data_IF_282902881966
#
_entry.id   IF_282902881966
#
_cell.length_a   1.000
_cell.length_b   1.000
_cell.length_c   1.000
_cell.angle_alpha   90.00
_cell.angle_beta   90.00
_cell.angle_gamma   90.00
#
_symmetry.space_group_name_H-M   'P 1'
#
loop_
_entity.id
_entity.type
_entity.pdbx_description
1 polymer ?
#
# COMPACT_ATOMS: atom_id res chain seq x y z
N UNK A 1 27.59 0.28 -11.88
CA UNK A 1 27.46 -0.54 -10.56
C UNK A 1 26.26 0.97 -10.24
N UNK A 2 25.25 0.50 -9.35
CA UNK A 2 24.54 1.24 -9.06
C UNK A 2 25.14 1.46 -7.28
N UNK A 3 25.03 2.91 -6.72
CA UNK A 3 25.44 3.26 -5.11
C UNK A 3 23.92 3.79 -4.81
N UNK A 4 23.37 3.19 -3.65
CA UNK A 4 22.19 3.86 -3.12
C UNK A 4 22.95 4.71 -2.21
N UNK A 5 22.02 5.57 -1.59
CA UNK A 5 22.57 6.70 -0.85
C UNK A 5 20.88 6.56 -0.33
N UNK A 6 20.51 5.78 1.42
CA UNK A 6 19.64 5.76 2.25
C UNK A 6 19.45 4.69 1.74
N UNK A 7 20.19 3.82 1.96
CA UNK A 7 19.60 2.03 0.88
C UNK A 7 18.61 1.83 2.21
N UNK A 8 18.58 1.73 3.20
CA UNK A 8 17.66 1.21 3.98
C UNK A 8 16.09 1.72 4.14
N UNK A 9 16.20 2.93 3.28
CA UNK A 9 14.46 2.91 3.26
C UNK A 9 13.82 1.42 2.72
N UNK A 10 12.71 1.64 2.90
CA UNK A 10 11.58 0.71 2.39
C UNK A 10 11.91 0.13 0.89
N UNK A 11 11.64 1.08 0.17
CA UNK A 11 11.40 1.64 -1.56
C UNK A 11 13.17 1.18 -2.26
N UNK A 12 13.83 1.97 -0.90
CA UNK A 12 15.55 1.90 -1.52
C UNK A 12 16.31 0.37 -1.59
N UNK A 13 15.90 -0.31 -0.06
CA UNK A 13 15.97 -1.53 -0.41
C UNK A 13 15.07 -2.60 -1.31
N UNK A 14 13.99 -2.33 -1.39
CA UNK A 14 13.87 -3.23 -2.30
C UNK A 14 14.19 -3.22 -3.92
N UNK A 15 14.09 -1.73 -4.49
CA UNK A 15 14.83 -1.40 -5.43
C UNK A 15 16.29 -2.33 -5.61
N UNK A 16 17.25 -1.93 -4.77
CA UNK A 16 18.72 -2.33 -4.15
C UNK A 16 18.52 -4.06 -4.96
N UNK A 17 17.31 -4.74 -3.91
CA UNK A 17 17.79 -6.08 -4.54
C UNK A 17 16.43 -6.72 -5.41
N UNK A 18 16.06 -5.71 -6.39
CA UNK A 18 15.26 -5.92 -7.75
C UNK A 18 16.88 -5.94 -8.45
N UNK A 19 17.23 -4.84 -8.51
CA UNK A 19 18.61 -4.87 -9.27
C UNK A 19 19.46 -5.90 -9.10
N UNK A 20 20.16 -6.27 -7.79
CA UNK A 20 20.99 -7.00 -7.50
C UNK A 20 20.32 -8.63 -8.55
N UNK A 21 19.14 -9.08 -8.31
CA UNK A 21 18.79 -10.45 -8.63
C UNK A 21 18.47 -10.00 -10.48
N UNK A 22 18.53 -8.72 -10.82
CA UNK A 22 18.37 -8.94 -12.92
C UNK A 22 19.72 -8.17 -12.55
N UNK A 23 21.08 -8.77 -11.76
CA UNK A 23 22.14 -9.24 -11.95
C UNK A 23 22.90 -7.96 -12.10
N UNK A 24 22.63 -6.78 -11.83
CA UNK A 24 23.42 -5.16 -11.53
C UNK A 24 24.63 -5.37 -10.20
N UNK A 25 25.84 -5.03 -10.18
CA UNK A 25 26.35 -4.89 -9.12
C UNK A 25 26.13 -3.46 -7.98
N UNK A 26 25.40 -3.74 -6.85
CA UNK A 26 24.76 -2.94 -5.97
C UNK A 26 25.31 -3.06 -5.01
N UNK A 27 25.49 -1.71 -4.24
CA UNK A 27 25.50 -1.36 -2.65
C UNK A 27 25.01 -0.29 -2.67
N UNK A 28 25.28 0.39 -1.21
CA UNK A 28 24.70 1.56 -0.67
C UNK A 28 25.21 1.97 0.15
N UNK A 29 24.83 3.19 1.34
CA UNK A 29 24.94 3.37 2.53
C UNK A 29 23.64 4.25 3.18
N UNK A 30 23.80 4.18 4.29
CA UNK A 30 22.74 4.53 5.34
C UNK A 30 23.17 5.31 6.84
N UNK A 31 22.36 5.58 7.26
CA UNK A 31 22.74 5.99 9.18
C UNK A 31 23.30 4.65 9.66
N UNK A 32 23.76 5.56 10.61
CA UNK A 32 24.10 3.82 11.65
C UNK A 32 22.90 3.62 12.72
N UNK A 33 22.10 2.94 12.20
CA UNK A 33 20.93 2.68 12.78
C UNK A 33 20.04 1.49 12.51
N UNK A 34 19.76 0.73 13.64
CA UNK A 34 19.03 -0.71 12.40
C UNK A 34 17.77 -0.64 11.99
N UNK A 35 17.37 -1.25 10.74
CA UNK A 35 16.37 -0.88 9.96
C UNK A 35 15.71 -2.31 9.96
N UNK A 36 14.60 -2.92 10.02
CA UNK A 36 13.83 -4.16 9.33
C UNK A 36 14.67 -4.61 7.99
N UNK A 37 14.52 -3.44 6.73
CA UNK A 37 15.04 -3.79 5.52
C UNK A 37 16.00 -4.48 5.41
N UNK A 38 17.20 -4.11 6.41
CA UNK A 38 18.51 -4.90 6.69
C UNK A 38 18.71 -6.10 6.25
N UNK A 39 17.70 -6.96 6.80
CA UNK A 39 17.36 -8.43 6.20
C UNK A 39 17.56 -8.91 5.25
N UNK A 40 16.87 -8.10 4.35
CA UNK A 40 16.33 -8.49 3.05
C UNK A 40 18.13 -7.97 2.07
N UNK A 41 18.66 -6.71 2.41
CA UNK A 41 19.75 -6.79 1.34
C UNK A 41 20.63 -7.37 2.39
N UNK A 42 20.79 -7.88 3.61
CA UNK A 42 21.98 -9.33 3.90
C UNK A 42 21.70 -10.64 3.17
N UNK A 43 20.46 -10.68 3.13
CA UNK A 43 19.94 -11.99 2.31
C UNK A 43 20.53 -12.32 0.80
N UNK A 44 20.43 -10.80 0.42
CA UNK A 44 21.01 -10.71 -1.18
C UNK A 44 22.22 -10.44 -1.41
N UNK A 45 22.92 -10.51 -0.15
CA UNK A 45 24.60 -10.37 -0.62
C UNK A 45 24.62 -8.73 -1.33
N UNK A 46 24.05 -7.64 -0.51
CA UNK A 46 24.20 -6.16 -1.37
C UNK A 46 24.93 -5.55 0.36
N UNK A 47 25.92 -5.31 -0.42
CA UNK A 47 26.79 -4.62 0.65
C UNK A 47 26.37 -2.73 1.31
N UNK A 48 25.99 -2.66 2.37
CA UNK A 48 26.00 -1.71 3.25
C UNK A 48 26.51 -0.61 4.25
N UNK A 49 27.39 0.66 3.97
CA UNK A 49 28.41 1.25 4.68
C UNK A 49 27.05 2.71 5.23
N UNK A 50 28.10 3.02 6.68
CA UNK A 50 27.90 4.43 6.81
C UNK A 50 27.95 5.62 5.62
N UNK A 51 27.63 6.48 5.50
CA UNK A 51 27.67 7.70 5.37
C UNK A 51 29.39 7.81 4.64
N UNK A 52 30.23 8.31 3.98
CA UNK A 52 31.50 8.37 3.87
C UNK A 52 31.40 8.90 2.73
N UNK A 53 32.59 10.03 1.82
CA UNK A 53 32.51 10.66 0.79
C UNK A 53 33.84 9.71 0.12
N UNK A 54 34.27 8.53 0.75
CA UNK A 54 35.23 8.00 0.43
C UNK A 54 34.44 6.32 -0.56
N UNK A 55 33.49 6.31 0.05
CA UNK A 55 32.58 4.94 -0.97
C UNK A 55 32.02 5.50 -1.93
N UNK A 56 32.04 6.95 -2.65
CA UNK A 56 32.44 7.56 -4.09
C UNK A 56 33.30 6.68 -4.82
N UNK A 57 33.11 6.21 -6.03
CA UNK A 57 33.70 5.66 -6.91
C UNK A 57 33.24 6.66 -8.22
N UNK A 58 34.61 7.09 -9.16
CA UNK A 58 34.36 6.66 -10.82
C UNK A 58 33.29 5.91 -11.52
N UNK A 59 32.46 5.61 -12.27
CA UNK A 59 31.73 4.81 -12.89
C UNK A 59 30.68 4.29 -11.84
N UNK A 60 30.40 5.04 -11.11
CA UNK A 60 29.11 4.49 -10.09
C UNK A 60 27.92 5.28 -10.69
N UNK A 61 26.85 4.92 -10.98
CA UNK A 61 25.47 5.22 -11.14
C UNK A 61 24.94 5.79 -9.39
N UNK A 62 24.34 6.58 -8.85
CA UNK A 62 24.06 6.85 -8.07
C UNK A 62 22.09 7.15 -7.82
N UNK A 63 22.19 6.17 -6.77
CA UNK A 63 20.28 6.30 -6.53
C UNK A 63 20.48 6.65 -5.44
N UNK A 64 19.36 7.80 -5.76
CA UNK A 64 19.17 8.95 -4.06
C UNK A 64 17.71 8.84 -3.44
N UNK A 65 17.67 8.44 -2.25
CA UNK A 65 16.48 8.00 -1.48
C UNK A 65 15.71 9.46 -1.08
N UNK A 66 14.59 10.07 -1.38
CA UNK A 66 13.79 10.97 -1.27
C UNK A 66 13.94 11.74 0.25
N UNK A 67 14.81 11.18 1.40
CA UNK A 67 14.90 11.80 2.54
C UNK A 67 16.46 12.58 2.87
N UNK A 68 17.10 12.40 1.56
CA UNK A 68 18.98 12.57 1.49
C UNK A 68 18.70 14.02 0.86
N UNK A 69 19.42 14.69 2.07
CA UNK A 69 19.33 15.97 2.13
C UNK A 69 20.31 16.59 0.89
N UNK A 70 20.39 17.24 0.39
CA UNK A 70 21.51 18.34 -0.65
C UNK A 70 22.93 18.18 0.30
N UNK A 71 23.06 18.66 1.27
CA UNK A 71 24.44 18.58 2.10
C UNK A 71 25.10 17.26 2.33
N UNK A 72 24.36 15.72 1.89
CA UNK A 72 24.64 14.84 2.06
C UNK A 72 26.40 14.90 1.29
N UNK A 73 27.26 14.21 2.22
CA UNK A 73 28.90 14.34 1.89
C UNK A 73 28.89 13.24 0.46
N UNK A 74 28.22 12.22 0.23
CA UNK A 74 28.06 11.54 -0.93
C UNK A 74 27.57 12.06 -1.99
N UNK A 75 26.43 12.54 -1.82
CA UNK A 75 25.80 13.32 -3.03
C UNK A 75 27.04 14.40 -3.38
N UNK A 76 27.59 14.99 -2.49
CA UNK A 76 28.60 16.09 -2.76
C UNK A 76 29.53 15.90 -3.84
N UNK A 77 30.42 14.26 -3.07
CA UNK A 77 31.07 13.97 -4.48
C UNK A 77 30.88 13.49 -5.58
N UNK A 78 30.11 12.32 -5.10
CA UNK A 78 28.88 12.04 -6.48
C UNK A 78 29.27 13.04 -7.62
N UNK A 79 28.66 14.68 -7.43
CA UNK A 79 28.84 15.43 -7.95
C UNK A 79 30.13 16.42 -8.85
N UNK A 80 31.23 16.06 -7.54
CA UNK A 80 31.98 16.75 -7.61
C UNK A 80 32.57 15.86 -8.82
N UNK A 81 32.80 14.24 -9.13
CA UNK A 81 33.22 13.50 -10.08
C UNK A 81 32.28 13.62 -11.25
N UNK A 82 30.57 14.60 -11.10
CA UNK A 82 30.23 14.50 -12.34
C UNK A 82 29.84 13.22 -12.47
N UNK A 83 29.14 12.28 -11.69
CA UNK A 83 28.32 11.03 -11.77
C UNK A 83 27.10 11.06 -12.21
N UNK A 84 26.32 10.13 -12.84
CA UNK A 84 25.06 10.43 -12.98
C UNK A 84 24.11 9.94 -11.76
N UNK A 85 23.23 10.82 -11.54
CA UNK A 85 21.85 11.14 -9.99
C UNK A 85 21.27 11.00 -10.40
N UNK A 86 20.46 9.83 -9.89
CA UNK A 86 18.79 9.47 -10.08
C UNK A 86 18.43 9.52 -8.56
N UNK A 87 16.94 10.00 -8.97
CA UNK A 87 16.05 9.73 -7.72
C UNK A 87 15.32 8.52 -7.89
N UNK A 88 14.76 8.38 -6.45
CA UNK A 88 14.52 6.81 -6.67
C UNK A 88 13.16 6.09 -7.82
N UNK A 89 12.42 7.30 -8.40
CA UNK A 89 11.42 7.43 -9.05
C UNK A 89 11.71 7.52 -10.28
N UNK A 90 13.04 7.64 -10.54
CA UNK A 90 13.49 8.23 -12.47
C UNK A 90 14.28 6.43 -12.27
N UNK A 91 15.17 6.06 -11.44
CA UNK A 91 15.48 4.85 -11.33
C UNK A 91 14.58 3.62 -12.00
N UNK A 92 12.96 3.52 -10.62
CA UNK A 92 11.98 2.86 -11.01
C UNK A 92 11.74 3.26 -12.41
N UNK A 93 10.87 4.34 -12.92
CA UNK A 93 10.69 4.53 -14.18
C UNK A 93 11.52 4.01 -15.19
N UNK A 94 13.48 3.70 -15.51
CA UNK A 94 13.83 3.37 -16.41
C UNK A 94 13.15 1.63 -15.91
N UNK A 95 13.70 1.06 -15.05
CA UNK A 95 12.88 -0.36 -14.95
C UNK A 95 11.02 -0.67 -15.54
N UNK A 96 10.86 0.29 -15.46
CA UNK A 96 8.84 0.13 -16.09
C UNK A 96 9.36 0.28 -18.19
N UNK A 97 10.15 0.44 -18.11
CA UNK A 97 10.94 -0.19 -19.80
C UNK A 97 10.88 -1.40 -20.08
N UNK A 98 11.87 -1.86 -19.60
CA UNK A 98 12.48 -3.05 -19.15
C UNK A 98 11.31 -4.65 -19.28
N UNK A 99 10.18 -4.54 -19.03
CA UNK A 99 9.08 -5.19 -18.69
C UNK A 99 7.83 -5.21 -19.48
N UNK A 100 6.90 -6.16 -19.85
CA UNK A 100 5.72 -5.35 -19.10
C UNK A 100 5.11 -5.08 -18.29
N UNK A 101 5.36 -3.77 -18.16
CA UNK A 101 5.04 -3.44 -16.26
C UNK A 101 3.65 -3.00 -16.49
N UNK A 102 2.90 -3.67 -15.04
CA UNK A 102 1.47 -3.47 -14.62
C UNK A 102 1.79 -2.40 -13.53
N UNK A 103 1.94 -0.88 -13.81
CA UNK A 103 1.48 -0.47 -12.69
C UNK A 103 0.25 0.34 -11.86
N UNK A 104 0.26 -0.22 -10.56
CA UNK A 104 -1.24 0.28 -9.69
C UNK A 104 -1.02 1.09 -8.92
N UNK A 105 -1.88 1.98 -9.52
CA UNK A 105 -2.03 3.34 -8.84
C UNK A 105 -3.39 3.74 -8.14
N UNK A 106 -3.84 4.70 -6.95
CA UNK A 106 -4.74 4.92 -6.48
C UNK A 106 -4.61 5.35 -5.12
N UNK A 107 -5.75 5.93 -4.87
CA UNK A 107 -5.49 6.80 -3.22
C UNK A 107 -5.70 5.26 -2.43
N UNK A 108 -6.52 3.91 -2.82
CA UNK A 108 -6.82 3.51 -1.70
C UNK A 108 -6.18 1.44 -2.51
N UNK A 109 -5.81 0.55 -1.96
CA UNK A 109 -6.11 -1.17 -2.41
C UNK A 109 -4.82 -1.37 -3.43
N UNK A 110 -3.63 -0.34 -2.96
CA UNK A 110 -2.46 -0.33 -4.36
C UNK A 110 -1.75 -1.76 -4.15
N UNK A 111 -1.65 -1.63 -2.59
CA UNK A 111 -0.79 -2.57 -2.16
C UNK A 111 -1.29 -4.05 -2.25
N UNK A 112 -2.52 -4.79 -1.91
CA UNK A 112 -3.64 -5.52 -1.50
C UNK A 112 -3.61 -5.88 -3.03
N UNK A 113 -3.95 -4.98 -4.28
CA UNK A 113 -4.06 -5.14 -5.77
C UNK A 113 -2.67 -5.88 -6.32
N UNK A 114 -1.54 -5.21 -5.55
CA UNK A 114 -0.22 -5.62 -6.68
C UNK A 114 0.49 -7.04 -5.87
N UNK A 115 -0.44 -7.44 -4.68
CA UNK A 115 -0.03 -8.66 -4.39
C UNK A 115 -0.87 -9.89 -5.04
N UNK A 116 -1.97 -9.48 -4.95
CA UNK A 116 -3.22 -10.39 -5.91
C UNK A 116 -2.40 -10.58 -7.28
N UNK A 117 -1.80 -9.01 -7.59
CA UNK A 117 -1.56 -9.66 -9.19
C UNK A 117 -0.22 -10.11 -9.53
N UNK A 118 0.59 -10.20 -8.33
CA UNK A 118 2.02 -10.55 -8.10
C UNK A 118 1.79 -12.53 -8.21
N UNK A 119 0.89 -12.93 -7.30
CA UNK A 119 0.39 -14.46 -7.18
C UNK A 119 -0.45 -14.57 -8.34
N UNK A 120 -1.80 -13.78 -8.66
CA UNK A 120 -2.09 -14.09 -10.80
C UNK A 120 -1.43 -14.74 -11.03
N UNK A 121 -0.17 -13.93 -11.64
CA UNK A 121 0.33 -14.36 -12.37
C UNK A 121 1.40 -15.18 -12.80
N UNK A 122 1.79 -15.90 -11.18
CA UNK A 122 2.73 -16.04 -10.75
C UNK A 122 3.43 -17.39 -11.60
N UNK A 123 2.58 -18.44 -12.07
CA UNK A 123 2.86 -19.19 -13.27
C UNK A 123 3.16 -18.48 -14.61
N UNK A 124 2.94 -17.28 -15.15
CA UNK A 124 3.48 -16.28 -15.92
C UNK A 124 4.92 -15.59 -16.17
N UNK A 125 5.77 -15.92 -14.74
CA UNK A 125 6.90 -14.87 -14.30
C UNK A 125 6.67 -13.96 -14.29
N UNK A 126 6.53 -13.37 -12.95
CA UNK A 126 6.22 -12.11 -12.65
C UNK A 126 7.42 -11.55 -11.53
N UNK A 127 7.83 -10.53 -12.09
CA UNK A 127 9.02 -9.31 -10.89
C UNK A 127 7.64 -8.51 -10.09
N UNK A 128 7.95 -8.00 -9.03
CA UNK A 128 7.24 -6.86 -8.29
C UNK A 128 8.10 -6.24 -7.45
N UNK A 129 7.41 -5.08 -7.08
CA UNK A 129 7.53 -3.33 -6.56
C UNK A 129 6.81 -3.59 -5.74
N UNK A 130 6.69 -3.46 -4.43
CA UNK A 130 5.48 -3.66 -3.67
C UNK A 130 5.86 -2.07 -2.21
N UNK A 131 5.00 -1.37 -1.91
CA UNK A 131 5.04 -0.83 -0.99
C UNK A 131 5.35 -0.43 0.25
N UNK A 132 4.79 -1.87 0.62
CA UNK A 132 5.18 -2.46 1.96
C UNK A 132 6.95 -3.35 2.34
N UNK A 133 7.83 -2.58 1.19
CA UNK A 133 9.05 -2.49 1.11
C UNK A 133 9.28 -3.80 0.59
N UNK A 134 8.65 -5.16 -0.07
CA UNK A 134 8.50 -6.56 -0.69
C UNK A 134 9.46 -6.01 -2.10
N UNK A 135 10.68 -6.56 -2.25
CA UNK A 135 10.80 -6.11 -3.91
C UNK A 135 11.61 -7.62 -4.79
N UNK A 136 11.22 -8.28 -5.46
CA UNK A 136 11.54 -9.77 -6.14
C UNK A 136 11.66 -9.29 -7.81
N UNK A 137 12.57 -9.55 -8.06
CA UNK A 137 12.78 -9.83 -9.95
C UNK A 137 13.80 -11.08 -10.13
N UNK A 138 13.21 -11.72 -11.48
CA UNK A 138 13.70 -12.49 -12.24
C UNK A 138 14.07 -12.26 -13.44
N UNK A 139 15.10 -12.34 -14.62
CA UNK A 139 15.25 -11.72 -15.78
C UNK A 139 14.62 -12.58 -16.88
N UNK A 140 13.94 -13.87 -15.98
CA UNK A 140 13.02 -14.33 -17.26
C UNK A 140 11.65 -13.51 -17.06
N UNK A 141 11.10 -13.10 -16.43
CA UNK A 141 10.04 -12.83 -15.99
C UNK A 141 9.59 -11.55 -17.19
N UNK A 142 7.82 -12.51 -17.73
CA UNK A 142 7.83 -11.54 -18.67
C UNK A 142 7.23 -9.81 -18.08
N UNK A 143 6.31 -10.00 -16.97
CA UNK A 143 5.85 -8.75 -16.19
C UNK A 143 6.22 -7.99 -14.94
N UNK A 144 6.08 -6.95 -14.60
CA UNK A 144 6.81 -6.66 -13.90
C UNK A 144 5.51 -5.91 -12.99
N UNK A 145 5.02 -6.21 -11.85
CA UNK A 145 3.87 -5.23 -11.21
C UNK A 145 4.47 -4.25 -10.16
N UNK A 146 3.89 -3.21 -10.03
CA UNK A 146 4.77 -1.84 -9.94
C UNK A 146 3.45 -1.33 -8.77
N UNK A 147 3.51 -0.79 -7.48
CA UNK A 147 2.59 -0.33 -6.87
C UNK A 147 3.47 1.44 -6.80
N UNK A 148 2.62 2.43 -7.39
CA UNK A 148 3.01 3.68 -8.00
C UNK A 148 2.29 4.57 -6.71
N UNK A 149 3.26 5.19 -6.37
CA UNK A 149 2.28 6.24 -5.56
C UNK A 149 2.14 8.01 -6.06
N UNK A 150 1.54 8.17 -5.85
CA UNK A 150 0.69 9.33 -6.31
C UNK A 150 1.26 10.71 -5.70
N UNK A 151 1.85 10.61 -4.32
CA UNK A 151 2.49 11.65 -3.55
C UNK A 151 3.56 12.34 -4.61
N UNK A 152 3.35 13.39 -4.20
CA UNK A 152 4.63 14.49 -5.14
C UNK A 152 4.39 14.12 -6.57
N UNK A 153 3.54 13.64 -7.24
CA UNK A 153 3.30 13.21 -8.60
C UNK A 153 4.60 11.90 -8.84
N UNK A 154 4.92 10.98 -8.11
CA UNK A 154 6.69 10.42 -8.28
C UNK A 154 5.98 9.75 -10.04
N UNK A 155 4.64 8.93 -9.64
CA UNK A 155 4.08 8.01 -10.83
C UNK A 155 4.32 8.39 -12.25
N UNK A 156 4.53 9.98 -12.27
CA UNK A 156 4.81 10.53 -13.64
C UNK A 156 6.04 10.25 -14.40
N UNK A 157 7.29 9.37 -13.73
CA UNK A 157 8.27 9.44 -13.87
C UNK A 157 8.21 7.68 -14.34
N UNK A 158 7.24 7.13 -14.20
CA UNK A 158 6.91 5.15 -15.09
C UNK A 158 6.11 5.68 -16.55
N UNK A 159 6.35 4.66 -16.99
CA UNK A 159 5.87 4.17 -18.33
C UNK A 159 5.27 3.02 -18.31
N UNK A 160 3.68 2.78 -17.79
CA UNK A 160 3.00 1.30 -18.05
C UNK A 160 2.81 0.81 -18.86
N UNK A 161 2.78 -0.75 -18.70
CA UNK A 161 2.38 -1.03 -20.16
C UNK A 161 0.78 -1.35 -20.05
N UNK A 162 0.06 -1.54 -18.66
CA UNK A 162 -1.35 -1.17 -18.09
C UNK A 162 -0.73 -0.37 -16.93
N UNK A 163 -1.93 0.63 -16.66
CA UNK A 163 -1.99 1.13 -15.79
C UNK A 163 -3.37 0.78 -14.88
N UNK A 164 -3.30 0.43 -13.83
CA UNK A 164 -4.23 0.04 -13.24
C UNK A 164 -4.84 1.35 -12.08
N UNK A 165 -6.07 1.73 -12.13
CA UNK A 165 -6.03 3.22 -11.19
C UNK A 165 -7.43 2.67 -10.08
N UNK A 166 -7.14 2.10 -9.18
CA UNK A 166 -8.12 1.63 -8.10
C UNK A 166 -9.11 2.58 -7.70
N UNK A 167 -8.60 3.57 -7.33
CA UNK A 167 -9.61 4.71 -7.03
C UNK A 167 -9.03 5.81 -6.59
N UNK A 168 -10.03 7.17 -7.21
CA UNK A 168 -9.74 8.55 -6.62
C UNK A 168 -10.45 8.87 -5.42
N UNK A 169 -9.60 9.60 -4.28
CA UNK A 169 -9.96 9.95 -3.02
C UNK A 169 -9.37 10.96 -3.12
N UNK A 170 -9.80 12.27 -1.89
CA UNK A 170 -9.16 13.03 -1.26
C UNK A 170 -8.46 12.58 -0.25
N UNK A 171 -7.15 12.36 -0.85
CA UNK A 171 -5.94 12.42 0.47
C UNK A 171 -4.60 13.12 0.05
N UNK A 172 -3.79 13.01 0.54
CA UNK A 172 -1.90 13.85 0.62
C UNK A 172 -2.47 15.29 0.65
N UNK A 173 -3.16 16.03 1.78
CA UNK A 173 -3.77 17.16 1.67
C UNK A 173 -2.98 18.22 2.00
N UNK A 174 -2.29 18.17 2.33
CA UNK A 174 -0.68 18.15 2.21
C UNK A 174 0.10 18.71 1.03
N UNK A 175 -0.44 18.24 0.02
CA UNK A 175 -0.18 18.37 -1.04
C UNK A 175 -0.49 18.80 -2.35
N UNK A 176 -1.68 17.61 -2.24
CA UNK A 176 -3.03 18.28 -3.45
C UNK A 176 -3.80 19.17 -2.85
N UNK A 177 -4.34 20.52 -3.74
CA UNK A 177 -4.85 21.68 -3.01
C UNK A 177 -6.40 20.96 -2.84
N UNK A 178 -6.76 19.74 -3.57
CA UNK A 178 -8.30 19.44 -3.93
C UNK A 178 -8.26 18.54 -5.22
N UNK A 179 -10.02 17.73 -5.00
CA UNK A 179 -9.97 16.82 -5.82
C UNK A 179 -9.37 16.72 -7.39
N UNK A 180 -10.00 17.79 -7.91
CA UNK A 180 -9.30 18.33 -9.13
C UNK A 180 -8.17 18.03 -9.63
N UNK A 181 -7.09 18.77 -8.94
CA UNK A 181 -5.60 18.59 -8.50
C UNK A 181 -5.25 16.92 -8.50
N UNK A 182 -5.86 16.16 -8.12
CA UNK A 182 -6.10 14.98 -7.83
C UNK A 182 -5.96 14.23 -9.32
N UNK A 183 -7.42 14.47 -9.85
CA UNK A 183 -7.91 13.70 -10.95
C UNK A 183 -7.07 14.34 -12.15
N UNK A 184 -6.48 15.93 -12.12
CA UNK A 184 -5.34 15.96 -13.08
C UNK A 184 -3.94 15.14 -13.13
N UNK A 185 -3.51 14.65 -11.99
CA UNK A 185 -2.13 14.07 -11.62
C UNK A 185 -2.53 12.59 -12.44
N UNK A 186 -3.61 11.98 -11.63
CA UNK A 186 -4.17 10.32 -12.68
C UNK A 186 -4.24 10.65 -13.70
N UNK A 187 -5.10 11.76 -14.44
CA UNK A 187 -5.20 12.04 -15.65
C UNK A 187 -3.83 11.92 -16.81
N UNK A 188 -2.48 12.85 -16.35
CA UNK A 188 -1.35 12.52 -16.72
C UNK A 188 -0.64 11.22 -16.56
N UNK A 189 -0.77 10.51 -15.71
CA UNK A 189 -0.26 9.50 -14.96
C UNK A 189 -0.98 8.22 -16.34
N UNK A 190 -2.36 8.26 -16.58
CA UNK A 190 -2.90 7.23 -17.79
C UNK A 190 -3.00 7.77 -18.76
N UNK A 191 -1.97 8.67 -19.10
CA UNK A 191 -1.77 9.01 -20.75
C UNK A 191 -0.79 8.70 -21.01
N UNK A 192 0.26 8.41 -19.69
CA UNK A 192 1.81 7.89 -20.01
C UNK A 192 1.77 6.18 -20.68
N UNK A 193 0.64 5.74 -20.32
CA UNK A 193 -0.11 4.48 -20.65
C UNK A 193 0.83 3.60 -22.19
N UNK A 194 1.18 2.75 -22.05
CA UNK A 194 1.79 2.86 -23.41
C UNK A 194 0.56 1.38 -24.06
N UNK A 195 -0.03 0.57 -23.16
CA UNK A 195 -1.30 -0.41 -23.66
C UNK A 195 -2.23 0.11 -23.74
N UNK A 196 -2.75 -0.18 -22.67
CA UNK A 196 -4.37 -0.05 -21.88
C UNK A 196 -4.29 0.74 -20.38
N UNK A 197 -5.23 1.74 -20.12
CA UNK A 197 -5.31 1.83 -18.64
C UNK A 197 -6.78 1.02 -18.44
N UNK A 198 -6.72 0.85 -17.22
CA UNK A 198 -7.71 -0.21 -16.53
C UNK A 198 -8.03 0.14 -15.27
N UNK A 199 -9.52 1.21 -15.36
CA UNK A 199 -10.12 1.93 -14.04
C UNK A 199 -11.37 1.71 -13.44
N UNK A 200 -11.55 1.49 -12.19
CA UNK A 200 -12.67 1.57 -11.67
C UNK A 200 -13.89 2.16 -11.88
N UNK A 201 -14.45 1.85 -12.60
CA UNK A 201 -15.72 2.67 -13.47
C UNK A 201 -16.80 3.12 -12.11
N UNK A 202 -17.18 2.07 -11.07
CA UNK A 202 -18.19 2.94 -10.42
C UNK A 202 -17.59 4.01 -9.40
N UNK A 203 -16.31 4.23 -9.76
CA UNK A 203 -16.24 5.75 -8.84
C UNK A 203 -15.90 7.15 -10.05
N UNK A 204 -16.84 7.89 -9.79
CA UNK A 204 -16.84 9.01 -10.12
C UNK A 204 -16.08 9.73 -10.70
N UNK A 205 -14.78 9.66 -9.85
CA UNK A 205 -13.60 10.68 -10.20
C UNK A 205 -12.85 10.13 -11.18
N UNK A 206 -12.59 8.66 -11.45
CA UNK A 206 -12.15 7.84 -12.48
C UNK A 206 -12.83 8.18 -13.68
N UNK A 207 -13.96 8.60 -13.57
CA UNK A 207 -15.11 8.84 -14.90
C UNK A 207 -14.62 9.75 -15.46
N UNK A 208 -13.92 10.76 -14.48
CA UNK A 208 -13.56 12.18 -14.84
C UNK A 208 -12.54 12.40 -15.71
N UNK A 209 -11.80 11.46 -15.45
CA UNK A 209 -10.44 11.73 -16.10
C UNK A 209 -10.00 11.77 -17.83
N UNK A 210 -9.25 12.86 -18.30
CA UNK A 210 -9.72 12.95 -19.69
C UNK A 210 -8.42 11.71 -20.18
N UNK A 211 -8.80 11.00 -20.91
CA UNK A 211 -7.91 9.78 -20.95
C UNK A 211 -7.48 9.78 -22.53
N UNK A 212 -6.79 9.45 -23.31
CA UNK A 212 -6.33 9.76 -24.67
C UNK A 212 -5.98 8.23 -25.18
N UNK A 213 -6.04 7.17 -23.79
CA UNK A 213 -5.97 5.71 -24.18
C UNK A 213 -6.88 5.05 -24.24
N UNK A 214 -6.63 3.16 -25.00
CA UNK A 214 -7.70 2.52 -24.37
C UNK A 214 -8.08 2.60 -23.14
N UNK A 215 -9.08 2.00 -22.63
CA UNK A 215 -9.58 2.09 -21.13
C UNK A 215 -10.72 0.84 -21.19
N UNK A 216 -10.15 0.23 -19.74
CA UNK A 216 -10.59 -0.60 -19.75
C UNK A 216 -11.76 -0.59 -18.62
N UNK A 217 -13.00 0.03 -18.23
CA UNK A 217 -13.58 -0.19 -16.98
C UNK A 217 -14.16 -1.22 -16.17
N UNK A 218 -13.72 -1.60 -14.90
CA UNK A 218 -14.40 -2.35 -13.77
C UNK A 218 -15.07 -2.22 -12.64
N UNK A 219 -15.85 -2.81 -12.51
CA UNK A 219 -17.00 -2.72 -11.06
C UNK A 219 -17.75 -3.78 -10.97
N UNK A 220 -19.20 -2.75 -10.59
CA UNK A 220 -19.88 -3.78 -10.11
C UNK A 220 -21.36 -3.18 -10.79
N UNK A 221 -21.56 -1.99 -11.20
CA UNK A 221 -22.48 -1.35 -12.07
C UNK A 221 -22.17 -2.11 -13.68
N UNK A 222 -23.66 -1.98 -14.51
CA UNK A 222 -23.58 -2.59 -15.69
C UNK A 222 -23.46 -1.97 -16.81
N UNK A 223 -22.93 -0.79 -16.55
CA UNK A 223 -22.10 0.36 -17.75
C UNK A 223 -20.48 0.14 -17.18
N UNK A 224 -19.84 -0.76 -17.37
CA UNK A 224 -18.29 -1.12 -17.14
C UNK A 224 -18.02 -2.48 -18.00
N UNK A 225 -17.00 -2.58 -18.41
CA UNK A 225 -16.85 -3.59 -19.36
C UNK A 225 -16.52 -4.94 -18.63
N UNK A 226 -15.70 -5.24 -17.98
CA UNK A 226 -15.73 -6.01 -16.94
C UNK A 226 -16.49 -5.98 -15.58
N UNK A 227 -17.73 -6.63 -15.51
CA UNK A 227 -18.69 -6.60 -14.33
C UNK A 227 -18.39 -7.85 -13.17
N UNK A 228 -18.73 -7.81 -12.29
CA UNK A 228 -18.92 -8.71 -11.38
C UNK A 228 -20.27 -8.72 -10.72
N UNK A 229 -20.80 -10.03 -11.09
CA UNK A 229 -22.15 -10.35 -10.74
C UNK A 229 -22.47 -11.27 -9.56
N UNK A 230 -23.61 -11.43 -9.55
CA UNK A 230 -24.16 -12.93 -8.43
C UNK A 230 -22.82 -12.49 -7.22
N UNK A 231 -22.48 -11.59 -6.49
CA UNK A 231 -21.84 -11.51 -5.36
C UNK A 231 -22.05 -11.92 -4.25
N UNK A 232 -21.47 -12.79 -3.60
CA UNK A 232 -22.12 -13.42 -2.26
C UNK A 232 -20.73 -13.19 -1.67
N UNK A 233 -21.04 -12.08 0.25
CA UNK A 233 -20.45 -12.58 0.75
C UNK A 233 -20.48 -13.27 1.85
N UNK A 234 -19.86 -13.75 2.58
CA UNK A 234 -20.13 -14.79 3.13
C UNK A 234 -18.44 -15.41 4.03
N UNK A 235 -18.71 -16.09 5.48
CA UNK A 235 -17.58 -15.62 6.45
C UNK A 235 -16.08 -16.51 5.96
N UNK A 236 -16.30 -16.83 5.12
CA UNK A 236 -14.99 -17.82 4.50
C UNK A 236 -14.61 -17.02 3.08
N UNK A 237 -15.27 -15.86 2.39
CA UNK A 237 -14.70 -15.26 1.96
C UNK A 237 -15.59 -14.44 0.48
N UNK A 238 -15.71 -14.65 -0.85
CA UNK A 238 -16.45 -13.94 -1.56
C UNK A 238 -16.80 -14.94 -3.21
N UNK A 239 -17.55 -14.94 -3.32
CA UNK A 239 -18.30 -15.72 -4.31
C UNK A 239 -18.80 -14.38 -5.65
N UNK A 240 -18.40 -14.40 -6.60
CA UNK A 240 -19.07 -13.82 -8.28
C UNK A 240 -18.79 -14.21 -9.32
N UNK A 241 -19.35 -14.38 -10.58
CA UNK A 241 -19.68 -14.20 -11.55
C UNK A 241 -18.68 -13.09 -12.48
N UNK A 242 -18.07 -13.51 -13.66
CA UNK A 242 -17.49 -12.62 -14.75
C UNK A 242 -18.32 -13.00 -16.27
N UNK A 243 -18.98 -12.76 -16.55
CA UNK A 243 -19.92 -12.99 -17.79
C UNK A 243 -18.59 -13.34 -18.57
N UNK A 244 -18.60 -14.67 -19.48
CA UNK A 244 -17.78 -15.05 -20.48
C UNK A 244 -16.49 -15.41 -19.72
N UNK A 245 -16.32 -15.30 -18.83
CA UNK A 245 -14.96 -15.19 -17.95
C UNK A 245 -14.88 -16.63 -17.24
N UNK A 246 -15.42 -16.74 -16.32
CA UNK A 246 -15.93 -17.82 -15.13
C UNK A 246 -16.18 -17.51 -13.85
N UNK A 247 -16.49 -18.41 -12.97
CA UNK A 247 -17.02 -18.36 -11.54
C UNK A 247 -16.01 -18.32 -10.85
N UNK A 248 -15.81 -17.37 -9.68
CA UNK A 248 -14.48 -17.29 -8.80
C UNK A 248 -15.20 -17.72 -7.39
N UNK A 249 -14.66 -18.48 -6.41
CA UNK A 249 -14.59 -18.74 -4.92
C UNK A 249 -13.68 -18.35 -4.02
N UNK A 250 -13.27 -17.07 -3.65
CA UNK A 250 -12.12 -16.28 -3.20
C UNK A 250 -11.95 -16.08 -1.69
N UNK A 251 -10.74 -16.35 -0.96
CA UNK A 251 -10.68 -16.16 0.63
C UNK A 251 -10.37 -14.59 0.83
N UNK A 252 -11.30 -13.92 0.36
CA UNK A 252 -11.51 -12.19 0.41
C UNK A 252 -12.78 -11.87 1.08
N UNK A 253 -11.98 -10.51 1.65
CA UNK A 253 -13.17 -9.96 2.65
C UNK A 253 -13.46 -8.74 2.88
N UNK A 254 -14.70 -7.99 2.60
CA UNK A 254 -15.06 -6.41 2.10
C UNK A 254 -15.11 -6.20 0.45
N UNK A 255 -15.98 -5.60 -0.03
CA UNK A 255 -16.40 -4.72 -1.23
C UNK A 255 -15.10 -4.69 -2.09
N UNK A 256 -13.99 -3.75 -1.16
CA UNK A 256 -12.67 -3.31 -0.87
C UNK A 256 -11.74 -4.32 -2.04
N UNK A 257 -11.82 -5.77 -1.43
CA UNK A 257 -10.74 -6.88 -1.77
C UNK A 257 -11.66 -7.10 -3.21
N UNK A 258 -12.31 -7.34 -3.25
CA UNK A 258 -13.41 -7.57 -4.53
C UNK A 258 -13.23 -6.57 -5.98
N UNK A 259 -13.05 -5.04 -5.36
CA UNK A 259 -12.55 -4.34 -6.25
C UNK A 259 -10.85 -4.75 -6.67
N UNK A 260 -10.40 -4.60 -5.79
CA UNK A 260 -9.10 -5.01 -6.07
C UNK A 260 -8.46 -6.49 -6.93
N UNK A 261 -9.60 -7.20 -6.33
CA UNK A 261 -9.27 -8.52 -7.47
C UNK A 261 -9.95 -8.70 -8.67
N UNK A 262 -11.03 -7.73 -9.18
CA UNK A 262 -11.31 -7.35 -10.41
C UNK A 262 -10.31 -6.56 -11.33
N UNK A 263 -9.65 -5.46 -11.01
CA UNK A 263 -8.73 -5.56 -11.53
C UNK A 263 -7.28 -5.68 -12.05
N UNK A 264 -7.11 -7.06 -11.20
CA UNK A 264 -6.30 -7.97 -11.42
C UNK A 264 -6.34 -8.87 -12.21
N UNK A 265 -8.03 -9.51 -12.19
CA UNK A 265 -8.77 -10.37 -13.12
C UNK A 265 -8.76 -10.03 -14.40
N UNK A 266 -8.84 -8.27 -14.59
CA UNK A 266 -9.32 -7.75 -15.42
C UNK A 266 -7.81 -7.50 -16.36
N UNK A 267 -6.85 -7.49 -15.85
CA UNK A 267 -5.42 -7.86 -16.50
C UNK A 267 -4.87 -9.68 -17.05
N UNK A 268 -5.80 -10.22 -16.07
CA UNK A 268 -5.85 -11.57 -16.62
C UNK A 268 -6.73 -12.12 -17.85
N UNK A 269 -7.51 -11.24 -17.75
CA UNK A 269 -8.72 -11.54 -19.19
C UNK A 269 -7.96 -11.03 -20.47
N UNK A 270 -7.12 -9.74 -20.51
CA UNK A 270 -6.43 -9.35 -21.43
C UNK A 270 -5.14 -9.65 -22.06
N UNK A 271 -4.66 -10.61 -21.23
CA UNK A 271 -3.53 -11.38 -21.49
C UNK A 271 -3.95 -12.76 -21.51
N UNK A 272 -4.84 -12.91 -21.67
CA UNK A 272 -5.71 -14.38 -21.93
C UNK A 272 -5.07 -15.21 -20.75
N UNK A 273 -5.39 -14.93 -20.16
CA UNK A 273 -4.96 -15.94 -18.63
C UNK A 273 -6.24 -16.49 -18.68
N UNK A 274 -6.41 -18.39 -18.65
CA UNK A 274 -7.76 -18.63 -17.67
C UNK A 274 -8.24 -18.81 -16.51
N UNK A 275 -9.76 -18.41 -16.64
CA UNK A 275 -10.13 -18.10 -15.18
C UNK A 275 -9.77 -19.31 -14.15
N UNK A 276 -9.72 -20.59 -14.17
CA UNK A 276 -8.95 -21.59 -13.48
C UNK A 276 -7.58 -21.68 -13.02
N UNK A 277 -7.02 -20.91 -13.94
CA UNK A 277 -5.66 -20.93 -13.65
C UNK A 277 -5.43 -19.75 -12.22
N UNK A 278 -6.51 -18.54 -12.53
CA UNK A 278 -6.20 -17.17 -11.54
C UNK A 278 -7.00 -17.84 -10.49
N UNK A 279 -8.01 -18.14 -10.62
CA UNK A 279 -8.49 -18.88 -9.07
C UNK A 279 -7.72 -19.66 -8.22
N UNK A 280 -6.79 -20.87 -9.12
CA UNK A 280 -6.39 -21.68 -7.79
C UNK A 280 -5.04 -20.83 -7.70
N UNK A 281 -4.18 -19.58 -7.96
CA UNK A 281 -3.33 -18.79 -7.91
C UNK A 281 -3.97 -17.65 -6.72
N UNK A 282 -5.07 -17.46 -7.02
CA UNK A 282 -5.45 -16.39 -6.03
C UNK A 282 -6.03 -17.29 -4.91
N UNK A 283 -6.14 -18.54 -4.24
CA UNK A 283 -6.83 -19.14 -3.31
C UNK A 283 -5.95 -19.41 -2.59
N UNK A 284 -4.64 -19.00 -2.87
CA UNK A 284 -3.19 -18.93 -1.71
C UNK A 284 -3.09 -17.77 -1.24
N UNK A 285 -3.98 -16.54 -1.72
CA UNK A 285 -3.70 -15.44 -0.85
C UNK A 285 -4.35 -15.34 0.41
N UNK A 286 -3.35 -14.59 1.60
CA UNK A 286 -3.89 -14.31 2.74
C UNK A 286 -2.95 -12.90 3.39
N UNK A 287 -3.74 -12.15 2.04
CA UNK A 287 -3.48 -10.49 2.52
C UNK A 287 -2.30 -10.11 2.17
N UNK A 288 -1.94 -8.71 2.12
CA UNK A 288 -0.48 -8.36 2.24
C UNK A 288 -0.06 -7.73 3.93
N UNK A 289 1.49 -7.52 3.93
CA UNK A 289 1.86 -7.05 5.37
C UNK A 289 0.62 -6.28 6.02
N UNK A 290 0.33 -6.21 6.85
CA UNK A 290 -0.31 -5.23 8.06
C UNK A 290 -1.21 -4.59 7.08
N UNK A 291 -2.12 -5.19 6.36
CA UNK A 291 -3.21 -5.08 5.44
C UNK A 291 -4.50 -6.63 5.72
N UNK A 292 -5.17 -6.43 6.97
CA UNK A 292 -6.27 -7.40 7.70
C UNK A 292 -5.03 -8.52 7.78
N UNK A 293 -4.49 -8.33 8.60
CA UNK A 293 -3.40 -9.93 8.97
C UNK A 293 -4.01 -10.22 10.44
N UNK A 294 -4.17 -11.23 10.64
CA UNK A 294 -4.63 -11.95 11.82
C UNK A 294 -4.01 -13.10 12.75
N UNK A 295 -4.18 -12.64 13.86
CA UNK A 295 -3.61 -13.30 15.33
C UNK A 295 -4.84 -13.91 16.05
N UNK A 296 -5.23 -14.81 15.87
CA UNK A 296 -5.80 -16.00 16.97
C UNK A 296 -5.40 -16.36 18.43
N UNK A 297 -6.11 -15.50 19.23
CA UNK A 297 -5.55 -15.99 20.59
C UNK A 297 -7.29 -16.41 21.49
N UNK A 298 -6.90 -18.17 21.46
CA UNK A 298 -8.49 -18.21 22.25
C UNK A 298 -10.06 -17.82 21.33
N UNK A 299 -10.47 -17.68 22.26
CA UNK A 299 -11.93 -16.86 21.51
C UNK A 299 -11.84 -15.28 21.13
N UNK A 300 -11.01 -14.69 21.35
CA UNK A 300 -10.09 -13.74 20.36
C UNK A 300 -9.78 -13.19 18.99
N UNK A 301 -10.07 -12.45 18.28
CA UNK A 301 -8.62 -12.05 17.22
C UNK A 301 -8.13 -10.81 17.30
N UNK A 302 -7.00 -10.98 17.07
CA UNK A 302 -6.06 -9.81 16.47
C UNK A 302 -5.88 -9.53 15.17
N UNK A 303 -6.41 -8.21 14.86
CA UNK A 303 -6.11 -7.44 13.66
C UNK A 303 -4.91 -6.52 13.45
N UNK A 304 -4.08 -6.78 12.44
CA UNK A 304 -2.88 -5.26 12.09
C UNK A 304 -3.53 -5.04 11.24
N UNK A 305 -4.08 -3.77 10.86
CA UNK A 305 -4.27 -3.13 9.11
C UNK A 305 -3.34 -1.78 9.33
N UNK A 306 -3.64 -1.36 8.34
CA UNK A 306 -3.05 0.04 7.80
C UNK A 306 -3.63 1.28 8.17
N UNK A 307 -4.55 0.94 7.87
CA UNK A 307 -5.78 1.60 7.58
C UNK A 307 -5.50 2.61 8.24
N UNK A 308 -6.02 4.20 7.76
CA UNK A 308 -6.36 5.60 8.63
C UNK A 308 -6.48 6.53 7.43
N UNK A 309 -6.93 6.31 6.52
CA UNK A 309 -8.65 7.19 6.06
C UNK A 309 -9.73 6.59 6.41
N UNK A 310 -10.96 7.51 6.72
CA UNK A 310 -11.92 6.85 6.59
C UNK A 310 -12.51 5.92 5.92
N UNK A 311 -12.17 6.10 4.67
CA UNK A 311 -12.83 4.77 3.70
C UNK A 311 -12.12 3.52 3.90
N UNK A 312 -10.93 4.08 4.07
CA UNK A 312 -10.17 2.68 4.37
C UNK A 312 -10.84 1.84 6.03
N UNK A 313 -11.01 2.92 6.96
CA UNK A 313 -11.34 2.28 8.26
C UNK A 313 -12.37 1.50 8.02
N UNK A 314 -13.47 2.41 6.89
CA UNK A 314 -15.25 1.72 6.87
C UNK A 314 -14.95 0.37 6.07
N UNK A 315 -13.70 -0.03 5.38
CA UNK A 315 -13.65 -1.19 4.28
C UNK A 315 -13.11 -2.25 5.11
N UNK A 316 -12.26 -2.07 5.92
CA UNK A 316 -11.57 -2.84 7.48
C UNK A 316 -12.99 -3.55 8.51
N UNK A 317 -13.82 -2.58 8.47
CA UNK A 317 -15.13 -3.05 9.66
C UNK A 317 -15.87 -3.74 8.48
N UNK A 318 -16.25 -3.46 7.66
CA UNK A 318 -16.98 -4.09 6.53
C UNK A 318 -16.20 -5.34 6.37
N UNK A 319 -15.17 -5.94 6.40
CA UNK A 319 -14.25 -7.21 6.03
C UNK A 319 -14.13 -7.43 7.89
N UNK A 320 -14.18 -7.27 8.63
CA UNK A 320 -14.45 -7.79 9.98
C UNK A 320 -16.02 -8.45 10.30
N UNK A 321 -16.78 -7.76 10.11
CA UNK A 321 -18.55 -8.06 9.63
C UNK A 321 -18.63 -8.91 9.22
N UNK A 322 -17.99 -9.12 7.95
CA UNK A 322 -18.39 -10.20 6.99
C UNK A 322 -17.80 -11.64 7.18
N UNK A 323 -16.59 -11.93 8.20
CA UNK A 323 -15.93 -12.56 8.58
C UNK A 323 -16.25 -13.05 10.29
N UNK A 324 -16.56 -12.02 10.88
CA UNK A 324 -16.68 -12.24 12.36
C UNK A 324 -18.00 -11.30 12.82
N UNK A 325 -19.10 -12.12 12.43
CA UNK A 325 -20.04 -11.05 12.21
C UNK A 325 -20.94 -11.43 13.83
N UNK A 326 -20.41 -12.42 14.95
CA UNK A 326 -20.62 -12.93 15.86
C UNK A 326 -20.14 -12.38 17.08
N UNK A 327 -18.67 -11.32 16.95
CA UNK A 327 -17.54 -11.05 17.51
C UNK A 327 -18.11 -9.50 17.92
N UNK A 328 -17.83 -9.02 19.38
CA UNK A 328 -17.55 -7.39 19.30
C UNK A 328 -16.36 -7.21 18.46
N UNK A 329 -16.46 -5.90 18.42
CA UNK A 329 -15.48 -4.81 17.92
C UNK A 329 -14.57 -3.63 18.05
N UNK A 330 -13.11 -3.79 19.25
CA UNK A 330 -12.66 -3.05 19.21
C UNK A 330 -11.67 -2.38 18.55
N UNK A 331 -11.89 -1.09 18.33
CA UNK A 331 -10.86 -0.35 17.53
C UNK A 331 -9.74 0.01 18.09
N UNK A 332 -8.24 0.19 17.93
CA UNK A 332 -7.34 0.70 18.44
C UNK A 332 -6.58 1.38 17.13
N UNK A 333 -7.08 2.82 17.42
CA UNK A 333 -6.64 3.47 16.25
C UNK A 333 -5.21 4.74 16.53
N UNK A 334 -4.39 4.62 15.99
CA UNK A 334 -3.33 5.76 15.89
C UNK A 334 -3.61 6.67 14.59
N UNK A 335 -4.16 7.79 14.52
CA UNK A 335 -4.28 9.18 13.93
C UNK A 335 -2.93 9.46 13.19
N UNK A 336 -2.87 9.84 12.11
CA UNK A 336 -1.76 10.54 11.33
C UNK A 336 -1.78 11.52 10.99
N UNK A 337 -0.73 12.37 11.22
CA UNK A 337 -0.73 13.59 10.66
C UNK A 337 -1.72 14.52 11.20
N UNK A 338 -1.07 15.83 12.19
CA UNK A 338 -2.66 17.12 12.85
C UNK A 338 -3.75 17.20 11.20
N UNK A 339 -2.72 17.57 9.69
CA UNK A 339 -3.59 18.02 9.13
C UNK A 339 -4.59 16.83 8.63
N UNK A 340 -4.61 15.74 8.74
CA UNK A 340 -5.07 14.69 8.26
C UNK A 340 -6.71 14.39 9.48
N UNK A 341 -5.80 14.41 10.71
CA UNK A 341 -6.66 14.57 11.67
C UNK A 341 -8.02 15.56 11.87
N UNK A 342 -7.48 17.21 11.28
CA UNK A 342 -8.14 18.08 11.38
C UNK A 342 -9.17 18.15 10.51
N UNK A 343 -8.62 17.91 8.98
CA UNK A 343 -9.36 17.30 8.02
C UNK A 343 -10.56 16.31 8.33
N UNK A 344 -11.00 15.54 8.43
CA UNK A 344 -11.22 14.11 8.70
C UNK A 344 -12.01 13.39 10.27
N UNK A 345 -11.64 14.38 10.80
CA UNK A 345 -11.98 14.26 11.78
C UNK A 345 -13.70 13.61 12.31
N UNK A 346 -14.55 14.36 11.47
CA UNK A 346 -15.61 14.30 11.68
C UNK A 346 -16.10 12.68 10.68
N UNK A 347 -15.70 12.02 9.47
CA UNK A 347 -15.87 11.09 9.08
C UNK A 347 -15.31 10.03 9.37
N UNK A 348 -14.60 10.10 10.21
CA UNK A 348 -13.99 9.23 11.47
C UNK A 348 -14.92 8.55 12.93
N UNK A 349 -15.06 9.83 13.16
CA UNK A 349 -16.49 9.60 14.04
C UNK A 349 -17.66 8.52 13.60
N UNK A 350 -17.98 9.43 12.72
CA UNK A 350 -18.90 8.35 11.76
C UNK A 350 -18.75 7.01 11.43
N UNK A 351 -17.65 6.53 10.78
CA UNK A 351 -17.41 5.06 11.07
C UNK A 351 -17.08 4.92 12.29
N UNK A 352 -15.95 4.77 12.95
CA UNK A 352 -15.94 4.62 14.17
C UNK A 352 -17.35 4.20 15.16
N UNK A 353 -18.71 4.65 15.10
CA UNK A 353 -19.60 4.34 15.55
C UNK A 353 -20.27 3.08 15.22
N UNK A 354 -19.86 2.19 14.23
CA UNK A 354 -20.02 1.08 14.01
C UNK A 354 -19.50 0.06 14.63
N UNK A 355 -18.41 0.38 15.58
CA UNK A 355 -17.61 -0.29 15.97
C UNK A 355 -18.42 -0.54 17.92
N UNK A 356 -18.47 -1.59 18.44
CA UNK A 356 -18.39 -1.83 19.62
C UNK A 356 -17.54 -0.83 21.07
N UNK A 357 -16.69 -0.51 20.80
CA UNK A 357 -15.49 0.28 21.43
C UNK A 357 -14.77 0.55 20.81
N UNK A 358 -13.92 2.08 20.83
CA UNK A 358 -12.93 3.01 19.92
C UNK A 358 -11.75 3.55 21.23
N UNK A 359 -10.54 2.72 21.26
CA UNK A 359 -9.39 3.39 21.65
C UNK A 359 -8.43 4.23 20.48
N UNK A 360 -8.18 5.51 21.59
CA UNK A 360 -7.38 6.15 20.34
C UNK A 360 -6.11 6.41 21.01
N UNK A 361 -4.93 6.35 20.04
CA UNK A 361 -3.36 6.76 20.43
C UNK A 361 -3.61 7.74 20.32
N UNK A 362 -2.45 8.59 20.67
CA UNK A 362 -1.83 10.11 20.47
C UNK A 362 -1.71 10.22 18.79
N UNK A 363 -2.01 11.33 18.41
CA UNK A 363 -1.79 11.82 16.89
C UNK A 363 -0.13 11.53 16.62
N UNK A 364 -0.02 10.97 15.54
CA UNK A 364 1.45 10.83 14.94
C UNK A 364 1.71 11.43 14.09
N UNK A 365 2.69 12.58 14.57
CA UNK A 365 3.21 13.87 13.53
C UNK A 365 3.86 13.46 12.37
N UNK A 366 4.57 12.68 12.11
CA UNK A 366 5.15 12.06 10.99
C UNK A 366 5.96 13.40 10.91
N UNK A 367 5.51 14.09 9.67
CA UNK A 367 6.57 15.40 9.27
C UNK A 367 6.21 16.87 9.72
N UNK A 368 4.92 17.06 10.58
CA UNK A 368 4.64 17.78 11.15
C UNK A 368 4.90 18.26 12.31
N UNK A 369 4.51 19.60 13.04
CA UNK A 369 4.97 20.01 14.25
C UNK A 369 3.44 20.67 14.97
N UNK A 370 3.50 19.83 16.29
CA UNK A 370 2.09 20.32 17.05
C UNK A 370 1.53 21.84 16.87
N UNK A 371 2.75 22.39 17.27
CA UNK A 371 3.09 24.16 17.47
C UNK A 371 2.32 24.62 15.96
N UNK A 372 2.41 24.20 14.58
CA UNK A 372 1.64 24.11 13.49
C UNK A 372 -0.08 24.20 13.93
N UNK A 373 -0.36 23.18 14.62
CA UNK A 373 -1.69 22.57 14.33
C UNK A 373 -2.38 23.08 16.19
N UNK A 374 -2.73 24.42 16.91
CA UNK A 374 -2.83 24.13 18.05
C UNK A 374 -3.98 23.69 18.29
N UNK A 375 -4.08 22.62 19.35
CA UNK A 375 -5.71 22.18 19.71
C UNK A 375 -6.14 20.71 18.84
N UNK A 376 -4.93 20.24 17.95
CA UNK A 376 -5.80 19.26 17.21
C UNK A 376 -5.06 18.28 17.98
N UNK A 377 -5.59 17.22 18.40
CA UNK A 377 -5.27 16.16 19.20
C UNK A 377 -6.55 14.71 19.23
N UNK A 378 -6.16 13.89 19.38
CA UNK A 378 -7.10 12.34 19.53
C UNK A 378 -8.36 12.36 20.21
N UNK A 379 -8.43 13.92 21.03
CA UNK A 379 -9.58 14.03 22.11
C UNK A 379 -10.89 14.70 21.31
N UNK A 380 -10.07 14.95 19.99
CA UNK A 380 -11.75 15.65 18.91
C UNK A 380 -12.64 15.12 18.15
N UNK A 381 -11.52 13.34 18.28
CA UNK A 381 -12.61 12.00 18.02
C UNK A 381 -13.48 11.75 19.30
N UNK A 382 -12.29 11.62 20.33
CA UNK A 382 -13.02 10.89 21.51
C UNK A 382 -13.92 11.51 21.88
N UNK A 383 -14.37 12.98 22.29
CA UNK A 383 -15.33 13.75 22.64
C UNK A 383 -16.20 13.12 22.15
N UNK A 384 -16.63 12.48 20.70
CA UNK A 384 -17.53 12.75 19.91
C UNK A 384 -18.39 11.53 19.62
N UNK A 385 -17.78 10.37 20.22
CA UNK A 385 -18.08 8.82 20.54
C UNK A 385 -18.70 8.56 21.90
N UNK A 386 -19.40 7.64 21.88
CA UNK A 386 -20.22 7.15 23.26
C UNK A 386 -19.10 6.67 24.23
N UNK A 387 -18.43 5.54 23.38
CA UNK A 387 -17.68 4.37 24.06
C UNK A 387 -16.32 4.66 23.71
N UNK A 388 -15.76 5.58 23.85
CA UNK A 388 -14.05 5.90 22.87
C UNK A 388 -13.33 6.28 24.40
N UNK A 389 -11.61 6.12 24.31
CA UNK A 389 -11.26 6.00 25.34
C UNK A 389 -9.61 6.38 24.52
N UNK A 390 -9.32 7.03 25.53
CA UNK A 390 -7.70 7.15 25.00
C UNK A 390 -7.04 6.18 25.95
N UNK A 391 -5.72 5.85 24.85
CA UNK A 391 -5.11 4.94 25.35
C UNK A 391 -3.66 5.10 24.90
N UNK A 392 -2.40 4.59 25.56
CA UNK A 392 -1.23 4.70 25.26
C UNK A 392 -0.53 3.37 25.50
N UNK A 393 1.17 3.32 24.31
CA UNK A 393 1.57 2.04 24.30
C UNK A 393 1.65 1.20 25.32
N UNK A 394 1.38 1.36 26.67
CA UNK A 394 2.17 0.99 27.79
C UNK A 394 0.88 0.43 28.31
N UNK A 395 -0.93 0.38 28.27
CA UNK A 395 -2.02 0.10 28.75
C UNK A 395 -2.97 -1.00 28.05
N UNK A 396 -1.69 -1.82 27.38
CA UNK A 396 -2.57 -3.06 26.73
C UNK A 396 -4.06 -3.97 28.17
N UNK A 397 -3.52 -3.55 29.29
CA UNK A 397 -4.15 -4.30 30.04
C UNK A 397 -5.58 -3.58 30.13
N UNK A 398 -5.99 -2.63 29.42
CA UNK A 398 -7.41 -1.74 29.30
C UNK A 398 -8.01 -2.90 28.46
N UNK A 399 -7.42 -3.63 27.42
CA UNK A 399 -8.33 -4.62 26.38
C UNK A 399 -8.46 -5.91 27.15
N UNK A 400 -7.74 -6.24 27.81
CA UNK A 400 -7.48 -7.68 28.46
C UNK A 400 -8.90 -8.13 29.00
N UNK A 401 -9.86 -7.50 29.45
CA UNK A 401 -11.13 -7.84 30.07
C UNK A 401 -12.90 -8.18 28.78
N UNK A 402 -11.84 -8.16 27.34
CA UNK A 402 -13.10 -8.10 26.31
C UNK A 402 -12.76 -9.45 25.99
N UNK A 403 -13.85 -10.09 25.84
CA UNK A 403 -14.47 -11.75 25.15
C UNK A 403 -15.07 -11.93 24.33
N UNK A 404 -14.50 -12.82 23.57
CA UNK A 404 -14.88 -12.82 22.03
C UNK A 404 -15.55 -11.69 21.09
N UNK A 405 -14.02 -11.09 20.83
CA UNK A 405 -13.52 -9.69 20.49
C UNK A 405 -12.62 -9.87 19.16
N UNK A 406 -13.08 -8.86 18.28
CA UNK A 406 -11.74 -8.70 17.73
C UNK A 406 -11.30 -7.15 18.09
N UNK A 407 -10.33 -7.06 18.07
CA UNK A 407 -9.20 -6.33 18.02
C UNK A 407 -8.81 -5.87 16.88
N UNK A 408 -9.31 -4.66 16.62
CA UNK A 408 -8.28 -4.22 15.29
C UNK A 408 -7.70 -2.79 15.22
N UNK A 409 -6.28 -3.22 15.75
CA UNK A 409 -5.34 -2.35 15.04
C UNK A 409 -5.38 -1.62 14.33
N UNK A 410 -5.80 -0.29 13.75
CA UNK A 410 -5.29 0.61 12.56
C UNK A 410 -4.38 1.68 12.74
N UNK A 411 -3.23 1.27 11.69
CA UNK A 411 -2.72 2.67 12.06
C UNK A 411 -1.11 2.00 10.86
N UNK A 412 -1.13 3.69 9.95
CA UNK A 412 0.16 3.67 9.35
C UNK A 412 1.68 3.27 10.01
N UNK A 413 1.77 2.97 11.29
CA UNK A 413 2.81 3.22 11.96
C UNK A 413 3.02 1.93 13.11
N UNK A 414 3.94 2.31 13.24
CA UNK A 414 4.30 0.58 14.66
C UNK A 414 3.54 0.99 15.42
N UNK A 415 2.88 0.51 15.66
CA UNK A 415 2.07 -0.24 17.18
C UNK A 415 1.97 -1.25 17.67
N UNK A 416 3.11 -2.62 17.15
CA UNK A 416 2.81 -3.60 17.85
C UNK A 416 3.26 -3.97 18.99
N UNK A 417 3.87 -2.97 20.03
CA UNK A 417 4.39 -3.49 21.21
C UNK A 417 2.80 -3.29 21.75
N UNK A 418 2.01 -2.53 21.39
CA UNK A 418 0.69 -2.56 22.03
C UNK A 418 0.25 -3.90 21.54
N UNK A 419 -0.05 -4.47 20.60
CA UNK A 419 -0.26 -5.38 19.95
C UNK A 419 -0.21 -6.98 20.33
N UNK A 420 1.24 -6.78 20.79
CA UNK A 420 2.38 -7.88 21.46
C UNK A 420 1.57 -8.25 22.74
N UNK A 421 1.82 -6.93 23.33
CA UNK A 421 1.15 -6.76 24.71
C UNK A 421 0.07 -7.39 25.30
N UNK A 422 -0.97 -6.75 24.67
CA UNK A 422 -2.42 -7.67 24.44
C UNK A 422 -2.15 -9.19 24.03
N UNK A 423 -1.67 -9.19 22.85
CA UNK A 423 -1.94 -11.17 22.47
C UNK A 423 -1.16 -11.90 24.02
N UNK A 424 0.17 -11.27 24.80
CA UNK A 424 0.63 -12.19 25.58
C UNK A 424 -0.20 -12.53 26.95
N UNK A 425 -1.51 -10.80 27.41
CA UNK A 425 -2.42 -11.06 27.97
C UNK A 425 -3.39 -11.94 27.92
N UNK A 426 -3.67 -12.29 26.60
CA UNK A 426 -5.19 -12.90 26.10
C UNK A 426 -4.88 -14.16 26.17
N UNK A 427 -3.22 -14.31 25.82
CA UNK A 427 -2.58 -16.07 26.57
C UNK A 427 -2.95 -16.87 27.95
#
# INVERSE_FOLDING_TARGET
MYYFIGIKGSGMSALAIILKQLGHNVMGSDIDKHFFTETGLIENDIPFYNYSADNIKEGMTIVKGASIKEDNVELIKARELGLEILEYNEMVGKLTKEFKTICIAGCHGKTTTTNMLSLALKTRGISYLIGDGTGYANKESEYFALESCEYQRHFLSYQPYYAIITNIDLDHVDYFKDIDDIIDAYTSYANNTTNKVIAYGDDPYTRKMLINKPIIYYGLESNNDIVATNVEYYSKGIKFDIDNYGHFDLPLYGKHQLLDVLAVITVCIEEGIPAHEVQANLKSFKGAKRRFTETIVGDNIIIDDYAHHPSEVEATIEAIRQKYNDKKLVIIFQPHTFSRTKEFASDLVEVFNKADATYLLDIHPAREKQEDYPGITSNMIINKLNNSYHINMNEAKKLADYNNTVFAFMSPNDVSKLEKDLEELLK
#
